data_IF_279565196517
#
_entry.id   IF_279565196517
#
_cell.length_a   1.000
_cell.length_b   1.000
_cell.length_c   1.000
_cell.angle_alpha   90.00
_cell.angle_beta   90.00
_cell.angle_gamma   90.00
#
_symmetry.space_group_name_H-M   'P 1'
#
loop_
_entity.id
_entity.type
_entity.pdbx_description
1 polymer ?
#
# COMPACT_ATOMS: atom_id res chain seq x y z
N UNK A 1 29.24 10.27 -41.05
CA UNK A 1 29.60 10.28 -39.64
C UNK A 1 28.18 9.74 -39.05
N UNK A 2 28.35 8.37 -38.56
CA UNK A 2 27.04 7.65 -38.35
C UNK A 2 26.79 8.28 -36.86
N UNK A 3 25.59 8.34 -36.62
CA UNK A 3 24.87 9.68 -35.13
C UNK A 3 25.24 7.76 -34.17
N UNK A 4 25.63 7.66 -33.26
CA UNK A 4 25.56 6.84 -31.99
C UNK A 4 24.16 6.82 -30.87
N UNK A 5 23.62 5.44 -31.69
CA UNK A 5 22.19 4.90 -31.35
C UNK A 5 22.85 4.67 -30.03
N UNK A 6 22.41 5.98 -28.73
CA UNK A 6 22.01 5.67 -27.73
C UNK A 6 21.54 6.50 -26.97
N UNK A 7 19.99 6.20 -27.09
CA UNK A 7 19.02 6.92 -26.06
C UNK A 7 17.70 5.83 -26.27
N UNK A 8 17.26 4.66 -26.19
CA UNK A 8 16.56 4.05 -25.94
C UNK A 8 16.86 3.70 -24.09
N UNK A 9 16.03 4.78 -24.16
CA UNK A 9 15.12 4.98 -22.64
C UNK A 9 14.28 3.54 -22.52
N UNK A 10 14.64 2.98 -21.16
CA UNK A 10 14.23 2.11 -21.12
C UNK A 10 12.71 1.57 -20.73
N UNK A 11 12.49 1.61 -21.83
CA UNK A 11 10.69 1.80 -22.03
C UNK A 11 10.17 0.57 -20.83
N UNK A 12 9.65 0.94 -19.69
CA UNK A 12 9.01 0.43 -19.23
C UNK A 12 7.76 -0.30 -19.77
N UNK A 13 7.69 -1.96 -19.96
CA UNK A 13 6.40 -2.28 -20.49
C UNK A 13 5.35 -2.50 -19.35
N UNK A 14 5.49 -2.07 -17.96
CA UNK A 14 4.15 -2.13 -17.24
C UNK A 14 3.02 -1.85 -17.50
N UNK A 15 1.80 -3.06 -17.96
CA UNK A 15 1.01 -2.30 -18.00
C UNK A 15 0.00 -1.31 -16.95
N UNK A 16 -1.00 -0.61 -16.95
CA UNK A 16 -1.68 -0.07 -16.05
C UNK A 16 -2.66 -1.36 -16.08
N UNK A 17 -2.99 -1.45 -14.72
CA UNK A 17 -4.01 -2.30 -13.88
C UNK A 17 -5.00 -1.12 -13.14
N UNK A 18 -6.39 -1.52 -13.08
CA UNK A 18 -7.79 -1.53 -12.46
C UNK A 18 -7.58 -1.85 -11.35
N UNK A 19 -7.33 -0.93 -9.82
CA UNK A 19 -7.92 -1.64 -8.48
C UNK A 19 -9.34 -0.81 -8.11
N UNK A 20 -10.03 -2.04 -7.69
CA UNK A 20 -11.43 -1.91 -7.24
C UNK A 20 -11.03 -1.68 -5.47
N UNK A 21 -11.57 -1.02 -5.23
CA UNK A 21 -11.82 -0.85 -3.62
C UNK A 21 -13.50 -1.01 -3.14
N UNK A 22 -14.35 -1.51 -2.67
CA UNK A 22 -15.59 -1.71 -2.30
C UNK A 22 -14.98 -0.90 -0.55
N UNK A 23 -15.87 0.03 -0.33
CA UNK A 23 -16.18 0.62 0.25
C UNK A 23 -17.83 0.60 0.97
N UNK A 24 -17.95 0.58 2.15
CA UNK A 24 -19.38 0.34 3.08
C UNK A 24 -19.36 1.53 3.86
N UNK A 25 -20.92 2.23 3.83
CA UNK A 25 -20.67 3.35 4.54
C UNK A 25 -20.39 3.40 5.81
N UNK A 26 -19.83 4.61 6.06
CA UNK A 26 -18.83 4.55 7.56
C UNK A 26 -17.67 4.44 7.27
N UNK A 27 -16.45 3.69 8.29
CA UNK A 27 -15.29 3.67 8.41
C UNK A 27 -14.65 2.60 7.93
N UNK A 28 -13.75 2.73 6.65
CA UNK A 28 -13.31 1.59 6.26
C UNK A 28 -11.73 1.41 6.44
N UNK A 29 -10.49 0.42 5.94
CA UNK A 29 -9.55 0.66 6.37
C UNK A 29 -8.68 0.15 5.47
N UNK A 30 -8.69 0.63 4.23
CA UNK A 30 -8.06 0.26 2.98
C UNK A 30 -6.40 0.54 2.88
N UNK A 31 -5.67 -0.11 1.51
CA UNK A 31 -4.69 0.54 1.19
C UNK A 31 -5.05 0.69 -0.13
N UNK A 32 -3.78 1.74 -1.10
CA UNK A 32 -3.93 1.26 -2.85
C UNK A 32 -2.54 0.67 -2.78
N UNK A 33 -2.55 -0.51 -4.09
CA UNK A 33 -1.53 -0.82 -4.33
C UNK A 33 -0.98 -0.76 -5.87
N UNK A 34 -2.06 0.51 -6.40
CA UNK A 34 -1.31 1.00 -7.85
C UNK A 34 -0.89 2.42 -7.70
N UNK A 35 0.00 3.01 -8.49
CA UNK A 35 0.32 4.09 -8.19
C UNK A 35 -0.15 5.00 -9.49
N UNK A 36 -1.55 5.84 -9.45
CA UNK A 36 -1.99 6.26 -10.48
C UNK A 36 -0.95 7.61 -11.01
N UNK A 37 -0.42 8.38 -12.02
CA UNK A 37 -0.43 9.44 -12.39
C UNK A 37 -0.11 10.85 -11.63
N UNK A 38 -1.27 10.80 -10.67
CA UNK A 38 -1.56 11.73 -9.81
C UNK A 38 -2.09 11.21 -8.74
N UNK A 39 -1.61 10.81 -7.74
CA UNK A 39 -1.72 10.94 -6.47
C UNK A 39 -2.34 11.38 -5.21
N UNK A 40 -3.09 12.30 -5.69
CA UNK A 40 -3.91 13.72 -4.92
C UNK A 40 -4.79 13.22 -4.59
N UNK A 41 -5.02 13.71 -3.82
CA UNK A 41 -6.53 12.44 -2.87
C UNK A 41 -7.96 13.22 -3.78
N UNK A 42 -7.54 14.34 -3.69
CA UNK A 42 -9.14 15.25 -4.89
C UNK A 42 -8.96 14.32 -6.21
N UNK A 43 -7.81 13.81 -6.67
CA UNK A 43 -7.63 13.46 -7.66
C UNK A 43 -8.26 11.94 -8.47
N UNK A 44 -7.74 10.94 -6.90
CA UNK A 44 -7.89 9.39 -7.08
C UNK A 44 -9.10 9.45 -6.54
N UNK A 45 -9.77 10.06 -5.33
CA UNK A 45 -11.02 9.72 -4.74
C UNK A 45 -12.58 11.28 -5.86
N UNK A 46 -11.79 11.56 -6.71
CA UNK A 46 -12.99 11.87 -7.11
C UNK A 46 -14.25 11.38 -8.11
N UNK A 47 -14.06 9.86 -8.22
CA UNK A 47 -15.07 9.36 -8.44
C UNK A 47 -16.03 8.87 -7.68
N UNK A 48 -15.37 9.41 -6.27
CA UNK A 48 -16.71 9.11 -4.89
C UNK A 48 -16.74 10.05 -4.25
N UNK A 49 -16.15 11.37 -4.44
CA UNK A 49 -16.19 12.73 -3.90
C UNK A 49 -17.68 13.00 -3.46
N UNK A 50 -18.75 12.71 -3.91
CA UNK A 50 -19.90 13.24 -3.03
C UNK A 50 -20.69 12.20 -2.24
N UNK A 51 -20.12 11.10 -1.76
CA UNK A 51 -20.11 10.08 -0.82
C UNK A 51 -18.82 10.09 0.33
N UNK A 52 -17.83 10.31 -0.19
CA UNK A 52 -16.93 10.80 0.44
C UNK A 52 -16.87 12.02 1.50
N UNK A 53 -16.71 10.97 2.80
CA UNK A 53 -16.27 12.17 4.07
C UNK A 53 -15.12 12.40 4.44
N UNK A 54 -14.12 11.91 4.15
CA UNK A 54 -12.73 12.37 5.02
C UNK A 54 -11.77 10.69 4.76
N UNK A 55 -10.51 10.74 4.63
CA UNK A 55 -9.99 9.68 4.12
C UNK A 55 -8.51 10.64 5.11
N UNK A 56 -7.97 9.81 5.49
CA UNK A 56 -6.44 9.96 6.86
C UNK A 56 -5.84 8.76 7.14
N UNK A 57 -4.70 9.20 6.96
CA UNK A 57 -3.44 7.99 7.91
C UNK A 57 -3.39 8.37 9.32
N UNK A 58 -2.04 8.17 9.75
CA UNK A 58 -1.81 8.48 10.83
C UNK A 58 -1.57 9.58 11.71
N UNK A 59 -1.07 10.93 10.75
CA UNK A 59 -0.59 12.33 10.52
C UNK A 59 -1.40 13.24 10.34
N UNK A 60 -1.73 12.92 8.75
CA UNK A 60 -2.56 13.68 7.96
C UNK A 60 -4.13 13.33 7.25
N UNK A 61 -4.42 14.31 7.02
CA UNK A 61 -6.29 14.39 6.57
C UNK A 61 -7.05 14.68 5.55
N UNK A 62 -8.05 14.28 4.88
CA UNK A 62 -8.29 15.05 3.39
C UNK A 62 -9.67 15.24 3.45
N UNK A 63 -10.34 16.21 3.66
CA UNK A 63 -12.27 15.96 3.73
C UNK A 63 -12.07 16.87 2.68
N UNK A 64 -13.23 16.51 1.58
CA UNK A 64 -13.45 17.46 0.27
C UNK A 64 -14.65 18.66 0.70
N UNK A 65 -15.25 18.61 2.18
CA UNK A 65 -15.80 19.84 2.58
C UNK A 65 -15.18 21.01 2.89
N UNK A 66 -13.78 20.46 3.29
CA UNK A 66 -13.05 21.65 4.13
C UNK A 66 -12.03 22.43 2.94
N UNK A 67 -11.62 23.77 3.02
CA UNK A 67 -10.79 24.65 1.98
C UNK A 67 -9.70 23.57 2.13
N UNK A 68 -9.00 23.85 0.75
CA UNK A 68 -7.55 23.14 0.54
C UNK A 68 -6.38 23.12 1.39
N UNK A 69 -6.26 24.46 1.77
CA UNK A 69 -5.54 24.63 2.57
C UNK A 69 -5.27 24.15 4.51
N UNK A 70 -6.78 23.70 5.06
CA UNK A 70 -6.73 22.56 5.88
C UNK A 70 -6.54 21.00 5.57
N UNK A 71 -6.73 20.79 4.62
CA UNK A 71 -6.21 19.37 4.33
C UNK A 71 -4.76 19.01 4.03
N UNK A 72 -4.62 18.23 5.28
CA UNK A 72 -2.87 17.96 5.21
C UNK A 72 -2.40 16.71 4.81
N UNK A 73 -3.11 15.95 4.04
CA UNK A 73 -3.31 14.75 3.18
C UNK A 73 -2.96 15.06 1.84
N UNK A 74 -1.84 15.34 1.14
CA UNK A 74 -1.56 16.01 -0.37
C UNK A 74 -1.50 15.28 -1.13
N UNK A 75 -0.90 14.16 -0.83
CA UNK A 75 -0.08 13.16 -1.35
C UNK A 75 -0.84 11.10 -0.69
N UNK A 76 -1.67 10.74 -1.92
CA UNK A 76 -1.81 9.34 -0.98
C UNK A 76 -0.08 8.34 -1.31
N UNK A 77 0.06 7.43 -0.57
CA UNK A 77 1.23 6.69 -0.96
C UNK A 77 0.87 4.76 -0.83
N UNK A 78 1.15 4.29 -1.91
CA UNK A 78 0.79 2.33 -1.87
C UNK A 78 1.81 1.97 -0.04
N UNK A 79 2.63 3.05 0.52
CA UNK A 79 3.14 2.26 1.46
C UNK A 79 2.20 2.43 2.69
N UNK A 80 0.87 3.21 2.73
CA UNK A 80 0.34 3.62 4.23
C UNK A 80 -1.07 2.59 3.65
N UNK A 81 -1.57 2.40 4.97
CA UNK A 81 -2.82 2.67 5.07
C UNK A 81 -3.50 4.00 5.15
N UNK A 82 -4.72 3.38 4.86
CA UNK A 82 -5.93 4.80 5.34
C UNK A 82 -7.29 4.28 5.90
N UNK A 83 -7.59 5.25 6.72
CA UNK A 83 -8.96 5.32 7.06
C UNK A 83 -9.66 6.19 6.23
N UNK A 84 -11.25 5.43 5.23
CA UNK A 84 -11.70 6.11 4.58
C UNK A 84 -12.79 6.03 4.90
N UNK A 85 -13.95 7.29 5.29
CA UNK A 85 -15.14 7.34 5.75
C UNK A 85 -16.13 7.51 4.28
N UNK A 86 -16.88 7.17 4.06
CA UNK A 86 -18.13 7.14 3.21
C UNK A 86 -19.35 7.57 3.96
N UNK A 87 -20.66 8.08 3.28
CA UNK A 87 -21.67 8.38 3.63
C UNK A 87 -22.83 6.90 3.15
N UNK A 88 -22.45 6.43 1.55
CA UNK A 88 -23.12 4.81 1.50
C UNK A 88 -21.67 3.92 0.92
N UNK A 89 -22.20 2.87 0.99
CA UNK A 89 -21.71 2.01 -0.03
C UNK A 89 -21.10 2.34 -1.08
N UNK A 90 -20.23 2.37 -1.84
CA UNK A 90 -19.63 2.79 -2.93
C UNK A 90 -18.59 2.26 -3.28
N UNK A 91 -17.81 1.56 -4.74
CA UNK A 91 -16.44 1.06 -5.51
C UNK A 91 -15.99 2.52 -5.79
N UNK A 92 -14.82 2.38 -5.42
CA UNK A 92 -13.64 3.42 -6.45
C UNK A 92 -12.82 2.72 -7.63
N UNK A 93 -12.66 2.44 -8.15
CA UNK A 93 -11.76 2.67 -9.21
C UNK A 93 -10.18 3.44 -9.49
N UNK A 94 -9.09 2.60 -9.17
CA UNK A 94 -7.90 3.60 -9.41
C UNK A 94 -7.34 2.65 -10.40
N UNK A 95 -7.15 3.28 -11.71
CA UNK A 95 -6.29 3.09 -12.48
C UNK A 95 -4.68 3.18 -12.43
N UNK A 96 -3.62 2.60 -12.64
CA UNK A 96 -2.48 3.36 -12.08
C UNK A 96 -1.28 1.71 -12.35
N UNK A 97 0.25 1.89 -11.77
CA UNK A 97 0.96 0.86 -12.44
C UNK A 97 1.36 0.10 -10.55
N UNK A 98 1.41 -1.06 -10.98
CA UNK A 98 1.58 -1.74 -9.65
C UNK A 98 3.16 -1.87 -8.86
N UNK A 99 3.85 -1.38 -8.31
CA UNK A 99 4.95 -1.43 -7.86
C UNK A 99 5.68 -3.03 -8.12
N UNK A 100 7.19 -3.01 -8.39
CA UNK A 100 7.59 -4.29 -8.32
C UNK A 100 8.00 -4.67 -6.69
N UNK A 101 8.26 -3.97 -6.05
CA UNK A 101 8.21 -4.23 -4.92
C UNK A 101 7.79 -2.50 -3.89
N UNK A 102 7.84 -2.81 -2.83
CA UNK A 102 8.31 -1.15 -1.46
C UNK A 102 8.86 -2.09 -0.38
N UNK A 103 9.45 -1.05 -0.29
CA UNK A 103 10.04 -0.96 1.20
C UNK A 103 9.81 0.53 1.86
N UNK A 104 9.26 -0.26 3.37
CA UNK A 104 8.70 1.30 4.30
C UNK A 104 9.21 1.00 5.42
N UNK A 105 9.62 1.92 6.25
CA UNK A 105 10.47 2.48 7.28
C UNK A 105 8.95 2.16 8.21
N UNK A 106 9.25 1.03 9.21
CA UNK A 106 8.40 0.74 10.24
C UNK A 106 9.02 1.32 11.75
N UNK A 107 8.31 2.07 12.64
CA UNK A 107 8.99 2.68 13.79
C UNK A 107 8.14 1.19 15.18
N UNK A 108 9.23 1.41 15.89
CA UNK A 108 8.50 0.50 17.58
C UNK A 108 7.58 1.06 17.75
N UNK A 109 6.58 0.31 18.29
CA UNK A 109 4.93 0.37 18.10
C UNK A 109 4.16 -0.27 17.06
N UNK A 110 2.79 0.26 16.89
CA UNK A 110 1.84 0.43 16.09
C UNK A 110 2.17 1.70 14.96
N UNK A 111 2.18 0.28 13.77
CA UNK A 111 2.32 1.60 12.48
C UNK A 111 0.59 0.87 11.72
N UNK A 112 0.11 2.19 10.50
CA UNK A 112 -0.68 1.94 10.11
C UNK A 112 -0.25 1.96 8.43
N UNK A 113 0.15 0.58 7.87
CA UNK A 113 0.86 0.24 6.73
C UNK A 113 -0.05 -0.04 5.36
N UNK A 114 0.24 -0.03 4.18
CA UNK A 114 -0.37 -0.24 3.14
C UNK A 114 0.45 -1.90 3.11
N UNK A 115 -0.42 -2.39 1.91
CA UNK A 115 -0.21 -3.95 1.00
C UNK A 115 -0.15 -3.65 -0.29
N UNK A 116 1.32 -3.03 -0.86
CA UNK A 116 1.45 -2.94 -2.02
C UNK A 116 1.70 -3.60 -2.98
N UNK A 117 0.81 -5.14 -3.17
CA UNK A 117 0.83 -6.05 -4.04
C UNK A 117 -0.82 -6.43 -4.92
N UNK A 118 -0.58 -6.75 -5.83
CA UNK A 118 -2.00 -7.15 -6.81
C UNK A 118 -2.26 -8.53 -6.20
N UNK A 119 -1.60 -9.63 -5.72
CA UNK A 119 -1.94 -10.59 -5.19
C UNK A 119 -1.81 -10.96 -3.46
N UNK A 120 -2.59 -12.12 -2.90
CA UNK A 120 -2.56 -12.20 -1.35
C UNK A 120 -1.39 -12.87 -1.21
N UNK A 121 -0.73 -12.77 0.09
CA UNK A 121 0.12 -13.48 0.53
C UNK A 121 -0.12 -13.99 1.92
N UNK A 122 0.62 -15.07 2.59
CA UNK A 122 0.43 -15.27 3.52
C UNK A 122 1.05 -14.27 5.07
N UNK A 123 1.05 -14.14 5.78
CA UNK A 123 1.38 -12.95 6.40
C UNK A 123 2.94 -13.18 6.55
N UNK A 124 2.96 -14.61 7.35
CA UNK A 124 4.54 -15.25 7.87
C UNK A 124 5.54 -15.07 6.66
N UNK A 125 5.23 -15.52 5.48
CA UNK A 125 5.86 -14.81 4.20
C UNK A 125 6.17 -13.57 4.11
N UNK A 126 5.15 -12.50 4.08
CA UNK A 126 5.47 -11.13 4.01
C UNK A 126 5.97 -10.24 4.90
N UNK A 127 5.79 -10.57 6.57
CA UNK A 127 6.72 -10.10 7.19
C UNK A 127 8.21 -10.43 7.55
N UNK A 128 8.57 -11.58 6.55
CA UNK A 128 9.96 -12.32 6.86
C UNK A 128 10.78 -11.59 6.93
N UNK A 129 10.82 -10.22 5.96
CA UNK A 129 11.83 -9.15 6.21
C UNK A 129 12.34 -8.44 7.63
N UNK A 130 11.07 -8.33 8.32
CA UNK A 130 11.11 -7.86 10.22
C UNK A 130 11.59 -8.80 11.46
N UNK A 131 11.55 -10.16 10.70
CA UNK A 131 12.04 -11.59 11.26
C UNK A 131 11.20 -11.03 12.71
N UNK A 132 12.26 -11.73 13.36
CA UNK A 132 11.20 -11.63 15.16
C UNK A 132 10.80 -10.34 16.13
N UNK A 133 10.71 -9.62 15.12
CA UNK A 133 10.48 -7.41 15.61
C UNK A 133 8.89 -8.08 15.49
N UNK A 134 8.48 -8.70 14.84
CA UNK A 134 6.85 -8.35 14.47
C UNK A 134 6.10 -9.15 15.89
N UNK A 135 5.49 -8.56 16.04
CA UNK A 135 4.45 -8.15 17.26
C UNK A 135 3.28 -9.07 17.19
N UNK A 136 2.50 -8.04 16.27
CA UNK A 136 1.40 -8.76 15.53
C UNK A 136 1.10 -7.73 14.13
N UNK A 137 0.32 -8.15 13.18
CA UNK A 137 -0.72 -7.47 12.27
C UNK A 137 -1.96 -7.76 12.43
N UNK A 138 -2.95 -6.76 11.77
CA UNK A 138 -3.94 -6.86 11.99
C UNK A 138 -5.08 -5.85 10.97
N UNK A 139 -5.76 -6.21 10.43
CA UNK A 139 -6.96 -5.17 9.91
C UNK A 139 -8.42 -5.62 10.96
N UNK A 140 -9.40 -5.01 9.71
CA UNK A 140 -10.76 -4.82 10.95
C UNK A 140 -11.38 -5.84 11.35
N UNK A 141 -10.88 -6.74 11.13
CA UNK A 141 -11.59 -8.44 11.41
C UNK A 141 -10.55 -9.67 12.00
N UNK A 142 -9.72 -9.43 11.18
CA UNK A 142 -7.95 -10.38 11.35
C UNK A 142 -7.20 -9.84 11.68
N UNK A 143 -6.48 -11.29 12.70
CA UNK A 143 -5.22 -11.17 13.50
C UNK A 143 -4.17 -11.97 12.89
N UNK A 144 -2.91 -11.33 12.97
CA UNK A 144 -2.01 -12.35 13.19
C UNK A 144 -0.94 -12.30 14.23
N UNK A 145 -0.11 -12.91 15.10
CA UNK A 145 0.70 -12.89 15.93
C UNK A 145 1.39 -14.48 15.70
N UNK A 146 2.99 -13.96 15.56
CA UNK A 146 3.47 -15.26 15.67
C UNK A 146 4.00 -15.67 16.72
N UNK A 147 3.80 -14.90 17.95
CA UNK A 147 4.05 -15.84 19.20
C UNK A 147 2.44 -16.84 19.47
N UNK A 148 1.93 -16.73 18.81
CA UNK A 148 0.55 -17.89 18.89
C UNK A 148 0.24 -19.37 17.81
N UNK A 149 -0.08 -20.25 18.49
CA UNK A 149 -0.52 -21.28 17.62
C UNK A 149 -1.41 -20.80 16.06
N UNK A 150 -0.85 -21.29 15.24
CA UNK A 150 -1.54 -21.46 14.13
C UNK A 150 -2.61 -21.17 13.86
N UNK A 151 -3.57 -21.90 14.72
CA UNK A 151 -4.97 -22.49 14.62
C UNK A 151 -5.78 -20.63 15.26
N UNK A 152 -4.87 -20.09 16.13
CA UNK A 152 -5.24 -19.12 16.77
C UNK A 152 -5.22 -18.16 15.42
N UNK A 153 -4.43 -17.63 15.19
CA UNK A 153 -4.61 -16.93 13.94
C UNK A 153 -5.44 -16.79 12.83
N UNK A 154 -6.10 -15.91 13.09
CA UNK A 154 -7.48 -15.40 12.07
C UNK A 154 -7.14 -15.07 10.74
N UNK A 155 -5.79 -14.23 10.62
CA UNK A 155 -5.32 -13.49 9.30
C UNK A 155 -4.59 -14.70 8.87
N UNK A 156 -4.86 -15.45 7.78
CA UNK A 156 -4.32 -16.46 7.36
C UNK A 156 -3.41 -15.81 5.55
N UNK A 157 -4.14 -14.93 5.22
CA UNK A 157 -3.55 -14.47 3.78
C UNK A 157 -3.53 -12.64 4.35
N UNK A 158 -2.87 -11.61 3.66
CA UNK A 158 -2.75 -10.48 3.79
C UNK A 158 -3.51 -10.09 1.96
N UNK A 159 -4.74 -9.16 2.66
CA UNK A 159 -5.22 -8.98 1.01
C UNK A 159 -5.22 -7.87 0.36
N UNK A 160 -4.58 -7.26 -1.65
CA UNK A 160 -4.80 -6.55 -1.44
C UNK A 160 -6.17 -5.48 -1.37
N UNK A 161 -6.03 -3.85 -1.09
CA UNK A 161 -6.85 -2.90 -0.99
C UNK A 161 -6.52 -3.15 0.65
N UNK A 162 -6.42 -4.10 1.14
CA UNK A 162 -6.92 -3.75 2.43
C UNK A 162 -5.58 -3.27 3.30
N UNK A 163 -5.89 -1.39 4.26
CA UNK A 163 -5.49 -1.44 5.45
C UNK A 163 -4.70 -2.36 7.23
N UNK A 164 -3.45 -2.54 7.00
CA UNK A 164 -2.80 -3.10 8.12
C UNK A 164 -2.41 -2.49 9.40
N UNK A 165 -2.65 -2.80 10.71
CA UNK A 165 -1.89 -2.11 11.60
C UNK A 165 -0.79 -3.44 12.49
N UNK A 166 0.10 -2.61 11.82
CA UNK A 166 1.09 -3.63 11.83
C UNK A 166 1.94 -2.94 13.49
N UNK A 167 1.90 -4.29 14.03
CA UNK A 167 3.40 -3.77 15.48
C UNK A 167 4.33 -4.61 15.52
N UNK A 168 5.17 -3.51 16.13
CA UNK A 168 6.79 -4.24 15.95
C UNK A 168 7.43 -3.59 17.22
N UNK A 169 8.78 -4.41 17.39
CA UNK A 169 9.27 -4.07 19.26
C UNK A 169 10.35 -3.41 18.73
N UNK A 170 11.17 -3.19 17.70
CA UNK A 170 11.65 -2.59 16.97
C UNK A 170 11.61 -1.46 15.91
N UNK A 171 12.64 -0.13 15.68
CA UNK A 171 12.37 0.12 14.35
C UNK A 171 13.16 -0.76 13.59
N UNK A 172 12.43 -1.03 12.34
CA UNK A 172 12.79 -1.87 10.81
C UNK A 172 12.49 -1.14 9.35
N UNK A 173 12.96 -1.92 8.35
CA UNK A 173 12.58 -1.87 7.11
C UNK A 173 11.86 -3.53 6.98
N UNK A 174 10.61 -3.00 6.50
CA UNK A 174 9.77 -3.87 5.78
C UNK A 174 9.70 -3.95 4.12
N UNK A 175 9.86 -4.53 3.82
CA UNK A 175 9.97 -5.39 2.56
C UNK A 175 8.75 -6.12 1.78
N UNK A 176 8.23 -5.92 1.07
CA UNK A 176 6.63 -6.33 0.45
C UNK A 176 7.07 -6.70 -0.92
N UNK A 177 6.80 -8.00 -1.18
CA UNK A 177 7.50 -7.92 -2.99
C UNK A 177 8.93 -8.36 -3.56
N UNK A 178 9.49 -8.27 -4.23
CA UNK A 178 10.54 -8.65 -5.42
C UNK A 178 11.46 -7.02 -5.66
N UNK A 179 12.20 -6.56 -4.45
CA UNK A 179 12.77 -5.30 -4.24
C UNK A 179 14.57 -6.34 -4.69
N UNK A 180 13.88 -6.62 -6.57
CA UNK A 180 15.18 -7.28 -7.25
C UNK A 180 15.93 -6.21 -7.05
N UNK A 181 17.57 -5.83 -6.29
CA UNK A 181 18.46 -5.14 -6.71
C UNK A 181 18.91 -4.80 -8.38
N UNK A 182 18.44 -3.83 -9.07
CA UNK A 182 18.84 -3.42 -10.38
C UNK A 182 20.56 -3.32 -9.93
N UNK A 183 21.37 -4.65 -10.23
CA UNK A 183 22.63 -4.24 -10.97
C UNK A 183 23.49 -5.65 -9.95
N UNK A 184 23.15 -6.67 -10.40
CA UNK A 184 24.57 -7.48 -10.28
C UNK A 184 24.23 -7.84 -12.29
N UNK A 185 25.62 -7.64 -12.39
CA UNK A 185 25.73 -7.94 -13.71
C UNK A 185 25.70 -9.28 -14.31
N UNK A 186 25.36 -10.11 -15.13
CA UNK A 186 25.67 -11.37 -15.26
C UNK A 186 27.26 -11.48 -16.19
N UNK A 187 27.78 -12.10 -15.60
CA UNK A 187 29.24 -12.25 -15.95
C UNK A 187 28.88 -13.18 -17.11
N UNK A 188 28.62 -13.36 -18.24
CA UNK A 188 28.87 -14.19 -19.23
C UNK A 188 30.07 -14.75 -19.71
N UNK A 189 30.99 -15.92 -18.69
CA UNK A 189 31.50 -16.86 -19.17
C UNK A 189 31.74 -17.66 -20.33
N UNK A 190 32.80 -16.95 -20.83
CA UNK A 190 33.25 -17.52 -22.18
C UNK A 190 33.02 -19.48 -22.37
#
# INVERSE_FOLDING_TARGET
>A
KLGSATDLAAFDFRSTVVQEVSLKAGWNLVSFYVEADDMAPATVLEPIKDKLEQIKNLTSSYDPSLPFFLNTLTSLNVKDGYWVKVSETVSLEVEGMVPAGASMTVKKGWNLVGYPRESGEAPVSELASLGSTVVQIKNLTKSYDPALPGFLNTLTTMEPGLGYWLKVTENGTWTVGDVSESGSGRDIAK
#
